data_IF_337998529744
#
_entry.id   IF_337998529744
#
_cell.length_a   1.000
_cell.length_b   1.000
_cell.length_c   1.000
_cell.angle_alpha   90.00
_cell.angle_beta   90.00
_cell.angle_gamma   90.00
#
_symmetry.space_group_name_H-M   'P 1'
#
loop_
_entity.id
_entity.type
_entity.pdbx_description
1 polymer ?
#
# COMPACT_ATOMS: atom_id res chain seq x y z
N UNK A 1 -27.51 -10.31 0.38
CA UNK A 1 -27.45 -10.03 1.55
C UNK A 1 -26.80 -8.89 1.84
N UNK A 2 -27.31 -7.85 2.54
CA UNK A 2 -27.25 -6.82 2.49
C UNK A 2 -25.48 -6.16 3.19
N UNK A 3 -24.97 -4.96 2.37
CA UNK A 3 -23.53 -4.91 2.29
C UNK A 3 -23.51 -4.41 3.66
N UNK A 4 -22.52 -4.91 4.18
CA UNK A 4 -21.71 -4.10 5.64
C UNK A 4 -20.89 -3.27 5.20
N UNK A 5 -21.15 -1.82 5.66
CA UNK A 5 -20.55 -0.68 5.49
C UNK A 5 -19.44 -0.71 6.38
N UNK A 6 -18.13 -0.07 5.85
CA UNK A 6 -16.89 0.18 6.98
C UNK A 6 -16.84 1.63 6.81
N UNK A 7 -17.15 1.42 8.38
CA UNK A 7 -17.20 2.74 9.20
C UNK A 7 -16.33 3.54 9.10
N UNK A 8 -17.37 4.59 8.77
CA UNK A 8 -16.18 6.06 8.85
C UNK A 8 -15.52 6.49 10.37
N UNK A 9 -14.11 6.69 10.26
CA UNK A 9 -13.99 7.34 11.39
C UNK A 9 -13.86 8.60 10.73
N UNK A 10 -15.20 8.93 11.52
CA UNK A 10 -15.58 10.60 11.75
C UNK A 10 -14.68 11.23 12.64
N UNK A 11 -13.45 11.78 12.72
CA UNK A 11 -12.91 12.78 13.52
C UNK A 11 -13.58 13.60 14.27
N UNK A 12 -14.28 13.33 15.50
CA UNK A 12 -15.27 14.37 15.98
C UNK A 12 -14.25 15.30 16.84
N UNK A 13 -14.16 16.62 16.99
CA UNK A 13 -13.19 17.23 17.43
C UNK A 13 -14.20 17.65 18.48
N UNK A 14 -14.16 16.90 19.76
CA UNK A 14 -15.13 17.44 21.10
C UNK A 14 -15.05 18.67 21.32
N UNK A 15 -15.62 19.40 22.12
CA UNK A 15 -15.82 20.20 22.84
C UNK A 15 -14.44 20.24 24.27
N UNK A 16 -13.96 21.00 24.80
CA UNK A 16 -13.18 21.57 25.83
C UNK A 16 -13.73 21.27 26.97
N UNK A 17 -13.65 20.13 27.71
CA UNK A 17 -13.46 20.32 29.16
C UNK A 17 -12.30 20.40 29.79
N UNK A 18 -12.42 21.25 30.50
CA UNK A 18 -11.20 21.52 31.74
C UNK A 18 -11.04 20.51 32.88
N UNK A 19 -9.42 20.33 32.86
CA UNK A 19 -8.53 19.78 33.97
C UNK A 19 -8.62 17.85 33.69
N UNK A 20 -7.83 17.42 33.58
CA UNK A 20 -6.61 16.73 34.09
C UNK A 20 -5.44 16.52 33.59
N UNK A 21 -4.04 16.70 34.43
CA UNK A 21 -2.84 15.91 33.93
C UNK A 21 -3.06 14.92 33.60
N UNK A 22 -2.51 14.66 32.31
CA UNK A 22 -1.87 13.76 31.92
C UNK A 22 -1.11 14.55 30.28
N UNK A 23 -0.27 14.42 30.23
CA UNK A 23 1.02 14.57 28.78
C UNK A 23 0.35 14.35 27.86
N UNK A 24 -0.56 14.34 27.21
CA UNK A 24 -1.17 14.42 26.06
C UNK A 24 -0.24 15.41 25.11
N UNK A 25 0.49 15.47 24.24
CA UNK A 25 0.97 16.01 22.97
C UNK A 25 -0.43 17.38 22.26
N UNK A 26 0.24 17.96 23.07
CA UNK A 26 -0.83 18.88 22.16
C UNK A 26 -1.47 18.38 20.59
N UNK A 27 -1.83 18.14 19.76
CA UNK A 27 -1.47 17.92 18.74
C UNK A 27 -1.50 19.14 17.90
N UNK A 28 -1.33 19.10 15.96
CA UNK A 28 -0.99 20.12 15.45
C UNK A 28 -1.97 21.08 15.73
N UNK A 29 -1.73 22.57 15.79
CA UNK A 29 -2.61 23.51 16.00
C UNK A 29 -2.65 24.85 14.70
N UNK A 30 -3.73 25.07 13.85
CA UNK A 30 -3.94 26.04 13.35
C UNK A 30 -3.25 27.24 13.51
N UNK A 31 -2.68 28.49 13.04
CA UNK A 31 -2.03 29.37 13.45
C UNK A 31 -2.80 30.87 12.85
N UNK A 32 -3.73 30.69 11.98
CA UNK A 32 -4.40 31.55 11.55
C UNK A 32 -6.30 31.16 11.05
N UNK A 33 -6.45 31.89 11.16
CA UNK A 33 -8.13 31.79 10.61
C UNK A 33 -8.22 31.50 9.24
N UNK A 34 -7.38 31.85 8.43
CA UNK A 34 -6.83 31.31 7.07
C UNK A 34 -6.72 30.04 6.56
N UNK A 35 -5.76 30.07 7.53
CA UNK A 35 -5.88 28.31 7.78
C UNK A 35 -6.35 27.43 8.31
N UNK A 36 -6.96 27.26 9.13
CA UNK A 36 -9.01 27.03 9.45
C UNK A 36 -9.29 26.83 8.88
N UNK A 37 -9.82 27.98 7.89
CA UNK A 37 -10.77 27.79 6.83
C UNK A 37 -9.89 26.88 5.30
N UNK A 38 -8.76 27.29 5.14
CA UNK A 38 -8.45 26.23 4.19
C UNK A 38 -8.22 24.59 4.48
N UNK A 39 -7.78 24.45 5.95
CA UNK A 39 -7.75 23.29 6.31
C UNK A 39 -9.61 22.24 6.54
N UNK A 40 -10.78 23.17 6.31
CA UNK A 40 -11.59 22.60 6.35
C UNK A 40 -12.23 22.46 4.69
N UNK A 41 -11.99 23.04 4.22
CA UNK A 41 -11.94 22.68 2.76
C UNK A 41 -11.69 21.22 2.39
N UNK A 42 -10.15 21.11 2.87
CA UNK A 42 -9.13 19.63 2.58
C UNK A 42 -10.50 18.91 3.21
N UNK A 43 -10.94 19.12 4.63
CA UNK A 43 -11.87 17.81 5.19
C UNK A 43 -12.94 17.70 4.36
N UNK A 44 -13.85 18.94 3.77
CA UNK A 44 -15.27 18.74 3.14
C UNK A 44 -14.84 17.89 2.21
N UNK A 45 -13.64 17.74 1.35
CA UNK A 45 -13.24 17.45 0.46
C UNK A 45 -12.93 15.80 0.01
N UNK A 46 -12.49 15.43 1.26
CA UNK A 46 -12.61 14.32 1.93
C UNK A 46 -13.42 13.26 1.84
N UNK A 47 -14.45 14.09 2.63
CA UNK A 47 -15.51 13.75 3.23
C UNK A 47 -16.85 13.21 1.85
N UNK A 48 -16.76 14.46 0.75
CA UNK A 48 -17.36 14.21 0.04
C UNK A 48 -16.59 13.20 -1.28
N UNK A 49 -15.45 12.86 -0.81
CA UNK A 49 -14.95 11.94 -2.45
C UNK A 49 -14.22 12.18 -3.04
N UNK A 50 -14.21 13.63 -3.33
CA UNK A 50 -13.46 14.92 -3.96
C UNK A 50 -11.63 14.47 -4.04
N UNK A 51 -11.24 13.57 -4.46
CA UNK A 51 -10.01 13.50 -4.05
C UNK A 51 -9.02 14.04 -4.94
N UNK A 52 -9.48 14.65 -6.34
CA UNK A 52 -8.97 15.57 -7.25
C UNK A 52 -8.94 17.06 -6.96
N UNK A 53 -9.94 17.62 -5.96
CA UNK A 53 -10.23 18.84 -5.13
C UNK A 53 -9.44 18.72 -3.87
N UNK A 54 -8.92 17.31 -2.91
CA UNK A 54 -8.96 17.26 -1.87
C UNK A 54 -7.32 17.28 -1.94
N UNK A 55 -6.66 17.09 -3.39
CA UNK A 55 -5.27 17.31 -3.37
C UNK A 55 -4.74 18.88 -4.23
N UNK A 56 -5.80 19.14 -4.71
CA UNK A 56 -5.90 20.33 -4.72
C UNK A 56 -5.72 22.00 -3.64
N UNK A 57 -6.84 21.04 -2.85
CA UNK A 57 -6.72 22.04 -1.99
C UNK A 57 -5.34 21.66 -0.80
N UNK A 58 -4.72 20.30 -0.46
CA UNK A 58 -4.03 20.23 0.21
C UNK A 58 -2.84 21.16 -0.11
N UNK A 59 -2.53 21.19 -1.61
CA UNK A 59 -1.15 21.55 -2.15
C UNK A 59 -1.91 23.18 -1.77
N UNK A 60 -2.81 24.35 -1.91
CA UNK A 60 -2.71 25.13 -1.39
C UNK A 60 -2.57 25.28 -0.07
N UNK A 61 -2.78 25.08 0.63
CA UNK A 61 -2.47 24.59 2.44
C UNK A 61 -0.96 24.54 2.41
N UNK A 62 -0.53 23.68 1.93
CA UNK A 62 1.33 23.52 1.43
C UNK A 62 1.89 25.09 0.97
N UNK A 63 1.50 25.24 0.42
CA UNK A 63 2.06 26.52 -0.20
C UNK A 63 1.92 27.75 0.30
N UNK A 64 0.76 28.32 1.09
CA UNK A 64 0.18 29.32 1.50
C UNK A 64 0.57 29.35 3.10
N UNK A 65 0.47 28.32 3.52
CA UNK A 65 0.66 28.50 5.44
C UNK A 65 2.45 27.07 5.22
N UNK A 66 3.19 27.68 4.90
CA UNK A 66 4.32 27.08 5.15
C UNK A 66 5.08 26.02 6.14
N UNK A 67 4.76 27.29 7.18
CA UNK A 67 4.71 26.48 8.65
C UNK A 67 3.91 25.99 9.75
N UNK A 68 2.65 25.24 8.82
CA UNK A 68 1.74 24.69 9.10
C UNK A 68 2.45 23.18 9.72
N UNK A 69 1.83 23.11 11.06
CA UNK A 69 1.49 21.90 11.75
C UNK A 69 1.08 20.69 11.32
N UNK A 70 0.41 20.89 10.32
CA UNK A 70 -0.43 19.80 9.76
C UNK A 70 0.42 19.13 8.67
N UNK A 71 1.16 19.13 8.37
CA UNK A 71 2.33 18.67 7.17
C UNK A 71 2.12 17.63 7.02
N UNK A 72 2.56 17.13 8.25
CA UNK A 72 2.77 15.09 7.69
C UNK A 72 1.34 14.52 7.84
N UNK A 73 0.28 15.17 8.19
CA UNK A 73 -1.29 14.47 8.09
C UNK A 73 -1.18 14.54 6.92
N UNK A 74 -1.45 16.27 6.32
CA UNK A 74 -1.65 16.66 4.77
C UNK A 74 -0.83 16.16 3.32
N UNK A 75 0.26 15.49 3.82
CA UNK A 75 1.07 15.03 3.04
C UNK A 75 0.82 13.53 2.92
N UNK A 76 0.34 12.84 3.83
CA UNK A 76 -0.52 11.18 3.71
C UNK A 76 -2.02 11.60 3.82
N UNK A 77 -2.51 12.22 3.73
CA UNK A 77 -4.09 12.32 2.98
C UNK A 77 -3.54 12.30 1.64
N UNK A 78 -2.65 13.46 0.92
CA UNK A 78 -2.63 13.50 -0.32
C UNK A 78 -1.93 12.96 -1.06
N UNK A 79 -1.33 11.88 -0.49
CA UNK A 79 -0.73 10.37 -1.25
C UNK A 79 -2.17 9.43 -1.08
N UNK A 80 -3.06 9.34 -0.06
CA UNK A 80 -4.09 8.24 0.06
C UNK A 80 -5.43 8.63 -1.10
N UNK A 81 -4.99 10.11 -0.89
CA UNK A 81 -6.38 11.16 -2.10
C UNK A 81 -5.95 10.47 -3.11
N UNK A 82 -4.96 10.73 -4.00
CA UNK A 82 -3.87 10.05 -4.84
C UNK A 82 -4.05 8.67 -5.45
N UNK A 83 -4.06 7.77 -4.11
CA UNK A 83 -4.22 6.42 -4.63
C UNK A 83 -5.67 6.09 -4.98
N UNK A 84 -6.73 7.11 -4.42
CA UNK A 84 -8.33 6.71 -4.89
C UNK A 84 -8.60 7.25 -6.34
N UNK A 85 -7.57 8.19 -6.74
CA UNK A 85 -7.62 8.93 -8.34
C UNK A 85 -7.50 7.39 -9.22
N UNK A 86 -6.53 6.56 -8.63
CA UNK A 86 -6.15 5.63 -9.42
C UNK A 86 -4.37 6.13 -10.51
N UNK A 87 -4.27 7.53 -10.22
CA UNK A 87 -3.05 7.90 -10.80
C UNK A 87 -1.61 7.91 -10.63
N UNK A 88 -1.36 6.85 -10.89
CA UNK A 88 0.28 6.19 -10.73
C UNK A 88 1.26 7.34 -10.53
N UNK A 89 1.59 8.46 -11.45
CA UNK A 89 2.49 9.18 -11.56
C UNK A 89 2.13 10.19 -10.04
N UNK A 90 1.03 10.55 -9.91
CA UNK A 90 0.45 11.08 -8.59
C UNK A 90 0.90 10.59 -7.31
N UNK A 91 0.46 9.37 -7.29
CA UNK A 91 0.57 8.47 -6.02
C UNK A 91 2.01 8.41 -5.67
N UNK A 92 2.74 7.98 -6.80
CA UNK A 92 4.36 8.38 -6.72
C UNK A 92 5.06 9.24 -5.92
N UNK A 93 4.87 10.69 -6.72
CA UNK A 93 5.01 11.95 -6.37
C UNK A 93 4.54 12.28 -4.91
N UNK A 94 3.40 11.92 -4.28
CA UNK A 94 2.97 12.38 -3.28
C UNK A 94 3.66 11.30 -1.89
N UNK A 95 3.90 10.34 -2.10
CA UNK A 95 4.29 8.85 -1.43
C UNK A 95 6.23 9.39 -1.26
N UNK A 96 6.63 10.40 -2.77
CA UNK A 96 7.86 10.43 -2.15
C UNK A 96 7.93 12.16 -1.18
N UNK A 97 6.90 12.81 -1.17
CA UNK A 97 6.88 13.98 -0.50
C UNK A 97 6.74 13.40 0.91
N UNK A 98 5.96 12.09 1.10
CA UNK A 98 5.51 11.41 2.62
C UNK A 98 7.30 10.92 3.12
N UNK A 99 7.86 10.39 2.00
CA UNK A 99 9.28 9.94 2.79
C UNK A 99 10.11 10.71 2.46
N UNK A 100 9.74 11.80 2.02
CA UNK A 100 11.03 12.91 2.74
C UNK A 100 10.91 13.67 3.85
N UNK A 101 9.36 13.59 4.26
CA UNK A 101 9.24 14.80 5.49
C UNK A 101 9.40 13.18 6.68
N UNK A 102 8.89 12.21 6.51
CA UNK A 102 8.92 10.84 7.46
C UNK A 102 9.84 10.22 6.69
N UNK A 103 11.19 9.95 6.67
CA UNK A 103 12.22 8.80 5.92
C UNK A 103 11.92 7.79 6.68
N UNK A 104 11.13 7.46 7.78
CA UNK A 104 10.92 6.20 8.23
C UNK A 104 9.41 5.68 8.14
N UNK A 105 8.46 6.45 7.33
CA UNK A 105 7.29 6.29 7.34
C UNK A 105 7.10 4.33 6.30
N UNK A 106 7.10 3.53 7.03
CA UNK A 106 6.51 1.78 6.89
C UNK A 106 5.59 2.09 5.63
N UNK A 107 4.70 2.28 6.15
CA UNK A 107 3.21 2.34 5.70
C UNK A 107 3.89 3.09 3.93
N UNK A 108 4.27 4.20 3.94
CA UNK A 108 3.85 5.21 2.56
C UNK A 108 5.49 4.01 1.94
N UNK A 109 6.53 3.89 2.50
CA UNK A 109 7.59 2.73 1.64
C UNK A 109 6.83 1.62 1.21
N UNK A 110 6.13 0.64 1.60
CA UNK A 110 5.75 0.01 1.13
C UNK A 110 4.24 0.18 0.27
N UNK A 111 3.68 1.28 0.22
CA UNK A 111 2.60 1.55 -1.03
C UNK A 111 3.74 2.17 -2.06
N UNK A 112 4.82 3.14 -1.82
CA UNK A 112 5.39 3.22 -3.30
C UNK A 112 5.96 1.64 -3.63
N UNK A 113 6.73 1.15 -3.06
CA UNK A 113 7.24 -0.20 -3.46
C UNK A 113 6.47 -0.72 -4.26
N UNK A 114 4.97 -1.05 -3.87
CA UNK A 114 3.88 -2.12 -4.62
C UNK A 114 3.48 -1.10 -5.36
N UNK A 115 3.45 0.27 -5.47
CA UNK A 115 2.71 0.97 -6.58
C UNK A 115 3.70 0.79 -7.91
N UNK A 116 5.43 0.94 -7.57
CA UNK A 116 6.17 1.33 -8.75
C UNK A 116 6.13 -0.25 -9.10
N UNK A 117 6.24 -1.19 -8.13
CA UNK A 117 6.21 -2.65 -8.71
C UNK A 117 5.17 -3.30 -9.54
N UNK A 118 3.61 -2.50 -9.47
CA UNK A 118 2.33 -2.96 -10.35
C UNK A 118 2.72 -2.61 -11.43
N UNK A 119 3.25 -1.45 -11.86
CA UNK A 119 3.44 -0.87 -12.96
C UNK A 119 4.71 -0.85 -13.72
N UNK A 120 5.47 -1.33 -13.14
CA UNK A 120 6.97 -1.34 -14.33
C UNK A 120 6.43 -2.77 -15.31
N UNK A 121 6.73 -2.55 -16.15
CA UNK A 121 7.06 -3.70 -17.47
C UNK A 121 8.20 -4.00 -17.58
N UNK A 122 8.18 -5.06 -18.46
CA UNK A 122 9.88 -5.72 -18.83
C UNK A 122 10.15 -4.51 -20.05
N UNK A 123 9.68 -3.76 -21.12
CA UNK A 123 10.56 -3.26 -21.60
C UNK A 123 9.93 -1.69 -21.29
N UNK A 124 10.02 -1.30 -20.08
CA UNK A 124 9.60 -0.05 -19.82
C UNK A 124 11.35 0.92 -19.74
N UNK A 125 11.34 1.88 -20.30
CA UNK A 125 12.67 2.15 -21.02
C UNK A 125 13.57 2.70 -19.19
N UNK A 126 12.80 2.76 -18.24
CA UNK A 126 12.90 3.50 -16.84
C UNK A 126 12.88 1.85 -15.93
N UNK A 127 12.80 0.89 -16.58
CA UNK A 127 12.69 -0.57 -15.70
C UNK A 127 13.61 -0.81 -14.41
N UNK A 128 14.81 -0.54 -14.91
CA UNK A 128 15.84 -0.46 -14.00
C UNK A 128 16.14 0.61 -12.81
N UNK A 129 15.70 1.51 -13.27
CA UNK A 129 15.94 2.12 -12.17
C UNK A 129 14.39 2.27 -11.14
N UNK A 130 13.18 1.94 -11.64
CA UNK A 130 12.02 1.31 -11.42
C UNK A 130 11.83 -0.09 -10.38
N UNK A 131 12.81 -0.95 -10.61
CA UNK A 131 13.18 -2.13 -9.57
C UNK A 131 14.53 -1.58 -8.43
N UNK A 132 15.19 -0.15 -9.07
CA UNK A 132 15.99 -0.43 -7.94
C UNK A 132 15.14 0.37 -6.64
N UNK A 133 14.36 1.45 -6.91
CA UNK A 133 13.19 2.17 -6.28
C UNK A 133 12.33 0.92 -5.46
N UNK A 134 11.62 0.44 -5.95
CA UNK A 134 10.94 -0.70 -5.01
C UNK A 134 11.67 -1.77 -4.05
N UNK A 135 13.08 -1.69 -4.51
CA UNK A 135 14.54 -2.59 -3.85
C UNK A 135 14.66 -1.79 -2.57
N UNK A 136 14.59 -0.34 -2.79
CA UNK A 136 15.20 0.59 -1.84
C UNK A 136 13.94 0.92 -0.81
N UNK A 137 12.82 0.55 -1.46
CA UNK A 137 11.32 1.45 -0.24
C UNK A 137 11.29 -0.21 0.46
N UNK A 138 10.97 -1.46 -0.22
CA UNK A 138 10.53 -2.31 0.23
C UNK A 138 11.46 -2.79 1.18
N UNK A 139 12.66 -2.91 1.06
CA UNK A 139 13.97 -3.04 2.21
C UNK A 139 14.20 -2.16 2.98
N UNK A 140 13.60 -1.33 3.08
CA UNK A 140 13.55 -0.12 3.81
C UNK A 140 12.87 -0.56 4.87
N UNK A 141 11.60 -0.44 4.66
CA UNK A 141 10.23 -0.83 5.24
C UNK A 141 10.47 -2.21 5.97
N UNK A 142 11.15 -3.35 5.39
CA UNK A 142 11.50 -4.65 5.84
C UNK A 142 12.59 -4.28 7.15
N UNK A 143 13.19 -3.81 7.21
CA UNK A 143 14.30 -2.49 7.98
C UNK A 143 13.71 -2.38 9.06
N UNK A 144 12.41 -1.61 8.77
CA UNK A 144 11.66 -0.50 10.18
C UNK A 144 11.14 -1.92 10.91
N UNK A 145 10.63 -2.32 9.95
CA UNK A 145 9.03 -3.40 10.57
C UNK A 145 9.90 -4.24 11.63
N UNK A 146 11.49 -4.72 11.79
CA UNK A 146 12.08 -5.67 12.84
C UNK A 146 11.98 -5.03 14.38
N UNK A 147 11.93 -3.63 14.15
CA UNK A 147 12.16 -2.59 15.69
C UNK A 147 10.31 -2.01 16.01
N UNK A 148 9.33 -2.34 14.86
CA UNK A 148 8.23 -1.42 15.09
C UNK A 148 7.15 -1.91 15.97
N UNK A 149 8.00 -1.70 17.10
CA UNK A 149 7.09 -2.23 18.62
C UNK A 149 5.72 -1.24 18.79
N UNK A 150 5.54 0.24 18.25
CA UNK A 150 4.60 1.22 18.77
C UNK A 150 4.14 1.08 17.65
N UNK A 151 2.57 0.97 17.77
CA UNK A 151 1.54 1.12 16.69
C UNK A 151 2.07 2.94 15.67
N UNK A 152 1.66 3.03 14.56
CA UNK A 152 1.22 4.03 14.38
C UNK A 152 -0.08 4.91 14.09
N UNK A 153 -0.34 5.97 14.07
CA UNK A 153 -1.27 6.94 14.45
C UNK A 153 -2.48 6.59 13.92
N UNK A 154 -3.64 6.43 14.44
CA UNK A 154 -4.87 5.77 13.66
C UNK A 154 -4.86 4.23 14.04
N UNK A 155 -3.83 3.76 14.31
CA UNK A 155 -3.81 2.14 14.41
C UNK A 155 -4.14 1.57 15.63
N UNK A 156 -4.80 0.24 16.27
CA UNK A 156 -5.33 -0.11 16.92
C UNK A 156 -4.35 -0.79 17.56
N UNK A 157 -3.87 -0.73 18.37
CA UNK A 157 -2.38 -1.58 19.10
C UNK A 157 -2.64 -3.28 19.13
N UNK A 158 -4.09 -4.04 19.14
CA UNK A 158 -4.24 -4.93 19.01
C UNK A 158 -4.38 -5.34 17.44
N UNK A 159 -4.04 -4.48 16.38
CA UNK A 159 -4.16 -5.05 15.12
C UNK A 159 -3.41 -4.94 14.77
N UNK A 160 -1.84 -4.10 15.62
CA UNK A 160 -0.82 -3.78 14.92
C UNK A 160 0.34 -5.23 14.61
N UNK A 161 0.11 -6.30 15.12
CA UNK A 161 1.02 -7.64 14.88
C UNK A 161 0.46 -7.99 13.30
N UNK A 162 -1.15 -7.91 13.02
CA UNK A 162 -1.07 -8.48 12.20
C UNK A 162 -0.89 -7.25 11.04
N UNK A 163 -1.28 -6.13 11.22
CA UNK A 163 -0.78 -5.28 10.35
C UNK A 163 0.29 -5.30 9.59
N UNK A 164 1.17 -5.35 10.65
CA UNK A 164 2.75 -5.53 10.37
C UNK A 164 2.90 -6.76 9.43
N UNK A 165 2.58 -7.96 9.90
CA UNK A 165 2.39 -9.27 9.09
C UNK A 165 1.83 -8.76 7.58
N UNK A 166 0.66 -7.87 7.16
CA UNK A 166 0.54 -7.60 6.17
C UNK A 166 1.34 -6.89 4.82
N UNK A 167 1.95 -5.45 6.29
CA UNK A 167 3.08 -5.28 5.23
C UNK A 167 4.61 -5.25 5.24
N UNK A 168 4.89 -6.88 5.94
CA UNK A 168 5.92 -7.65 5.38
C UNK A 168 5.92 -8.51 4.16
N UNK A 169 3.82 -9.19 4.27
CA UNK A 169 3.95 -9.37 3.56
C UNK A 169 3.77 -8.87 1.86
N UNK A 170 3.30 -7.50 1.75
CA UNK A 170 3.15 -7.09 0.79
C UNK A 170 4.52 -5.77 0.21
N UNK A 171 5.19 -5.58 0.74
CA UNK A 171 6.83 -5.61 1.03
C UNK A 171 7.25 -6.80 0.24
N UNK A 172 7.56 -8.18 0.29
CA UNK A 172 7.91 -9.39 -0.26
C UNK A 172 7.37 -9.35 -1.65
N UNK A 173 5.75 -8.85 -1.88
CA UNK A 173 5.15 -9.19 -3.11
C UNK A 173 5.66 -8.28 -3.72
N UNK A 174 6.32 -7.04 -3.43
CA UNK A 174 6.90 -6.43 -4.07
C UNK A 174 8.09 -5.98 -4.63
N UNK A 175 8.69 -7.07 -3.66
CA UNK A 175 9.96 -7.22 -4.26
C UNK A 175 10.05 -8.48 -5.41
N UNK A 176 9.48 -9.68 -5.55
CA UNK A 176 8.93 -11.15 -6.16
C UNK A 176 8.53 -10.07 -7.33
N UNK A 177 7.40 -9.02 -7.34
CA UNK A 177 7.17 -8.57 -9.17
C UNK A 177 8.45 -7.83 -9.39
N UNK A 178 9.53 -7.18 -8.91
CA UNK A 178 10.40 -6.56 -9.24
C UNK A 178 11.69 -7.96 -10.10
N UNK A 179 11.47 -8.84 -9.26
CA UNK A 179 12.49 -9.76 -9.57
C UNK A 179 11.41 -10.69 -10.58
N UNK A 180 10.53 -10.74 -11.24
CA UNK A 180 9.75 -11.16 -12.20
C UNK A 180 10.35 -10.32 -12.97
N UNK A 181 9.96 -9.33 -13.71
CA UNK A 181 9.66 -8.24 -14.50
C UNK A 181 11.68 -8.05 -14.67
N UNK A 182 12.13 -8.78 -13.81
CA UNK A 182 13.65 -9.01 -14.42
C UNK A 182 14.24 -10.72 -14.84
N UNK A 183 12.92 -11.02 -15.19
CA UNK A 183 12.86 -12.71 -15.69
C UNK A 183 13.80 -13.32 -14.44
N UNK A 184 14.18 -13.17 -12.90
CA UNK A 184 14.77 -13.63 -12.00
C UNK A 184 13.76 -14.70 -11.02
N UNK A 185 12.89 -15.58 -11.77
CA UNK A 185 11.86 -16.17 -11.91
C UNK A 185 11.60 -17.10 -10.00
N UNK A 186 13.21 -17.82 -9.91
CA UNK A 186 13.48 -18.18 -8.77
C UNK A 186 13.93 -17.38 -7.84
N UNK A 187 14.57 -16.19 -7.95
CA UNK A 187 14.25 -15.05 -6.94
C UNK A 187 12.74 -14.68 -6.66
N UNK A 188 11.98 -14.62 -7.23
CA UNK A 188 10.02 -14.17 -7.45
C UNK A 188 9.33 -14.99 -6.50
N UNK A 189 9.62 -16.17 -7.07
CA UNK A 189 9.00 -17.29 -6.25
C UNK A 189 9.65 -17.33 -4.86
N UNK A 190 11.15 -17.38 -4.56
CA UNK A 190 10.92 -16.78 -3.00
C UNK A 190 10.82 -16.10 -2.02
N UNK A 191 10.30 -14.59 -3.19
CA UNK A 191 10.27 -13.80 -2.37
C UNK A 191 8.46 -13.58 -2.04
N UNK A 192 7.46 -14.44 -3.02
CA UNK A 192 6.13 -14.50 -2.65
C UNK A 192 6.34 -15.89 -1.67
N UNK A 193 6.83 -16.65 -1.60
CA UNK A 193 6.74 -17.64 -0.44
C UNK A 193 7.23 -17.06 0.45
N UNK A 194 7.78 -16.12 0.76
CA UNK A 194 8.05 -15.36 2.31
C UNK A 194 7.49 -14.28 2.70
N UNK A 195 6.23 -14.10 1.69
CA UNK A 195 5.43 -13.21 1.91
C UNK A 195 4.39 -13.77 2.09
N UNK A 196 3.83 -15.19 2.16
CA UNK A 196 2.87 -15.94 2.06
C UNK A 196 2.92 -16.98 2.95
N UNK A 197 4.16 -16.60 3.85
CA UNK A 197 4.17 -17.93 5.10
C UNK A 197 3.18 -16.70 6.58
N UNK A 198 3.37 -15.43 6.11
CA UNK A 198 2.78 -14.86 7.29
C UNK A 198 1.20 -14.03 6.64
N UNK A 199 1.35 -13.65 5.45
CA UNK A 199 0.59 -13.25 5.17
C UNK A 199 -0.44 -13.90 3.62
N UNK A 200 -1.00 -15.24 3.68
CA UNK A 200 -1.61 -15.69 3.17
C UNK A 200 -2.99 -14.76 2.38
N UNK A 201 -2.64 -14.94 1.21
CA UNK A 201 -3.51 -13.85 -0.11
C UNK A 201 -3.49 -14.11 -1.16
N UNK A 202 -4.82 -14.20 -1.88
CA UNK A 202 -4.75 -14.72 -3.06
C UNK A 202 -3.93 -13.98 -4.27
N UNK A 203 -4.48 -13.04 -3.92
CA UNK A 203 -3.09 -12.14 -5.13
C UNK A 203 -2.06 -12.48 -5.46
N UNK A 204 -0.90 -12.26 -4.07
CA UNK A 204 0.15 -13.20 -4.40
C UNK A 204 0.54 -14.38 -4.58
N UNK A 205 -0.52 -14.89 -4.57
CA UNK A 205 -0.82 -16.51 -4.99
C UNK A 205 -0.65 -16.47 -6.44
N UNK A 206 -1.99 -15.74 -7.22
CA UNK A 206 -1.68 -15.80 -8.42
C UNK A 206 -0.43 -14.82 -9.22
N UNK A 207 0.17 -14.03 -8.60
CA UNK A 207 1.52 -13.79 -8.41
C UNK A 207 2.78 -15.01 -8.92
N UNK A 208 2.89 -15.88 -7.99
CA UNK A 208 3.62 -16.66 -7.43
C UNK A 208 3.45 -17.82 -8.63
N UNK A 209 2.26 -18.00 -9.30
CA UNK A 209 1.51 -18.76 -10.19
C UNK A 209 2.01 -18.41 -11.58
N UNK A 210 1.86 -16.95 -12.12
CA UNK A 210 2.86 -16.39 -12.88
C UNK A 210 4.11 -16.82 -12.80
N UNK A 211 4.60 -16.40 -12.07
CA UNK A 211 6.55 -16.90 -11.97
C UNK A 211 7.21 -18.36 -12.13
N UNK A 212 6.05 -19.15 -11.25
CA UNK A 212 5.88 -20.51 -11.92
C UNK A 212 6.15 -21.43 -13.34
N UNK A 213 4.87 -20.28 -13.41
CA UNK A 213 4.37 -20.65 -15.29
C UNK A 213 5.79 -20.14 -16.33
N UNK A 214 6.70 -19.33 -16.04
CA UNK A 214 7.67 -18.37 -16.72
C UNK A 214 8.69 -19.60 -16.28
N UNK A 215 9.03 -20.13 -15.00
CA UNK A 215 9.59 -21.24 -14.48
C UNK A 215 9.83 -22.40 -14.69
N UNK A 216 8.56 -22.41 -15.47
CA UNK A 216 7.93 -24.00 -15.99
C UNK A 216 8.02 -25.13 -15.04
N UNK A 217 7.18 -24.47 -13.79
CA UNK A 217 7.14 -24.94 -12.64
C UNK A 217 5.46 -25.21 -13.04
N UNK A 218 5.26 -26.22 -13.66
CA UNK A 218 3.61 -26.19 -14.38
C UNK A 218 3.13 -26.84 -13.07
N UNK A 219 3.39 -27.56 -12.00
CA UNK A 219 3.02 -28.53 -11.52
C UNK A 219 2.59 -27.65 -10.17
N UNK A 220 3.71 -26.93 -9.42
CA UNK A 220 3.51 -26.03 -8.76
C UNK A 220 2.45 -24.92 -8.63
N UNK A 221 2.34 -24.51 -10.24
CA UNK A 221 1.22 -23.21 -10.77
C UNK A 221 -0.28 -23.58 -10.43
N UNK A 222 -0.39 -25.26 -10.73
CA UNK A 222 -1.38 -25.46 -10.67
C UNK A 222 -2.22 -25.88 -9.38
N UNK A 223 -0.89 -26.41 -8.28
CA UNK A 223 -1.54 -26.99 -7.27
C UNK A 223 -1.99 -25.11 -6.29
N UNK A 224 -1.13 -24.70 -6.35
CA UNK A 224 -1.41 -23.08 -6.42
C UNK A 224 -2.95 -22.63 -6.73
N UNK A 225 -3.16 -22.49 -7.93
CA UNK A 225 -4.30 -22.63 -8.56
C UNK A 225 -5.18 -23.30 -7.67
N UNK A 226 -5.15 -24.46 -7.35
CA UNK A 226 -6.19 -25.20 -6.85
C UNK A 226 -6.45 -24.65 -5.33
N UNK A 227 -5.40 -24.41 -5.10
CA UNK A 227 -5.64 -23.51 -3.36
C UNK A 227 -6.83 -22.21 -3.36
N UNK A 228 -6.20 -21.06 -4.47
CA UNK A 228 -6.78 -19.76 -4.68
C UNK A 228 -8.29 -20.22 -4.62
N UNK A 229 -8.78 -20.82 -5.66
CA UNK A 229 -10.09 -21.60 -5.96
C UNK A 229 -10.84 -22.07 -4.65
N UNK A 230 -10.28 -22.83 -3.78
CA UNK A 230 -10.52 -23.56 -2.60
C UNK A 230 -11.09 -22.49 -1.67
N UNK A 231 -9.94 -21.24 -1.64
CA UNK A 231 -10.60 -20.12 -0.84
C UNK A 231 -11.60 -19.46 -0.28
N UNK A 232 -12.33 -19.38 0.36
CA UNK A 232 -13.70 -19.09 0.37
C UNK A 232 -14.00 -17.71 0.70
N UNK A 233 -12.79 -16.75 1.15
CA UNK A 233 -12.41 -15.03 1.25
C UNK A 233 -12.05 -14.51 -0.23
N UNK A 234 -11.76 -15.41 -1.42
CA UNK A 234 -10.71 -14.96 -2.37
C UNK A 234 -11.96 -14.44 -3.29
N UNK A 235 -11.61 -13.22 -4.18
CA UNK A 235 -12.36 -12.36 -5.05
C UNK A 235 -13.02 -13.07 -5.85
N UNK A 236 -14.04 -12.95 -6.69
CA UNK A 236 -14.46 -13.92 -7.78
C UNK A 236 -13.21 -13.45 -8.78
N UNK A 237 -12.64 -12.15 -9.58
CA UNK A 237 -12.03 -11.74 -10.30
C UNK A 237 -11.05 -12.65 -10.14
N UNK A 238 -9.88 -12.44 -9.01
CA UNK A 238 -8.64 -13.29 -8.43
C UNK A 238 -8.76 -14.63 -9.02
N UNK A 239 -10.47 -15.41 -8.40
CA UNK A 239 -9.99 -16.95 -8.28
C UNK A 239 -10.45 -16.91 -10.09
N UNK A 240 -11.36 -16.34 -10.86
CA UNK A 240 -11.05 -16.43 -12.47
C UNK A 240 -9.48 -15.92 -13.65
N UNK A 241 -8.36 -15.00 -12.58
CA UNK A 241 -7.66 -15.18 -12.72
C UNK A 241 -6.33 -16.44 -12.54
N UNK A 242 -6.89 -16.98 -11.28
CA UNK A 242 -6.06 -18.47 -10.76
C UNK A 242 -6.54 -19.53 -11.76
N UNK A 243 -7.85 -19.56 -12.12
CA UNK A 243 -8.27 -20.61 -13.32
C UNK A 243 -7.44 -20.38 -14.53
N UNK A 244 -7.69 -19.11 -15.06
CA UNK A 244 -7.03 -18.76 -16.08
C UNK A 244 -5.45 -19.33 -16.73
N UNK A 245 -4.56 -19.07 -15.57
CA UNK A 245 -3.36 -19.42 -15.08
C UNK A 245 -2.79 -20.71 -14.86
N UNK A 246 -4.06 -21.77 -14.10
CA UNK A 246 -4.28 -23.15 -13.88
C UNK A 246 -4.24 -24.11 -15.21
N UNK A 247 -5.35 -23.12 -15.91
CA UNK A 247 -5.79 -23.87 -17.33
C UNK A 247 -4.12 -23.74 -18.38
N UNK A 248 -3.66 -21.81 -18.03
CA UNK A 248 -2.46 -22.35 -18.86
C UNK A 248 -1.38 -23.27 -18.86
N UNK A 249 -1.02 -23.27 -17.20
CA UNK A 249 0.03 -24.40 -17.12
C UNK A 249 -0.35 -25.66 -17.04
N UNK A 250 -1.64 -26.13 -17.01
CA UNK A 250 -2.00 -27.86 -17.59
C UNK A 250 -1.66 -27.52 -19.16
N UNK A 251 -2.14 -26.44 -20.30
CA UNK A 251 -1.77 -26.97 -21.16
C UNK A 251 -0.23 -26.50 -21.72
N UNK A 252 0.59 -25.98 -20.80
CA UNK A 252 2.11 -26.07 -20.87
C UNK A 252 2.44 -27.02 -20.46
N UNK A 253 2.25 -27.79 -19.79
CA UNK A 253 2.49 -29.21 -19.27
C UNK A 253 2.32 -30.58 -19.74
N UNK A 254 0.74 -30.19 -21.11
CA UNK A 254 0.92 -31.63 -21.68
C UNK A 254 1.28 -31.24 -23.19
N UNK A 255 2.38 -30.19 -23.62
CA UNK A 255 2.93 -29.31 -24.45
C UNK A 255 4.49 -29.82 -24.58
N UNK A 256 4.69 -30.57 -23.52
CA UNK A 256 5.87 -30.84 -23.33
C UNK A 256 6.51 -32.60 -23.40
#
# INVERSE_FOLDING_TARGET
MRLRSISTVALLLAAIPVFSQQQQAQGPKPKSQKEVDALRKVQADQQAGNWNQEIQDINAVLENFADTEFKPQLLNMGMDAAMRTGDYPQTVAWGERVVQNEPNDITARVQLAETIANHTRENDLDKDQSVKKVNDYANKALELLKTADTPPQGINAAQWPDYKKQLEGQAHDALGLAAAVQKNYPKAIQEYQTALASFPNPIIMTHMMTAYIANKQYDDAITTGDKVLAMNDAPANVKQVAQQLKDSATKMKGAK
#
